data_IF_566739824725
#
_entry.id   IF_566739824725
#
_cell.length_a   1.000
_cell.length_b   1.000
_cell.length_c   1.000
_cell.angle_alpha   90.00
_cell.angle_beta   90.00
_cell.angle_gamma   90.00
#
_symmetry.space_group_name_H-M   'P 1'
#
loop_
_entity.id
_entity.type
_entity.pdbx_description
1 polymer ?
#
# COMPACT_ATOMS: atom_id res chain seq x y z
N UNK A 1 23.71 -40.25 -30.40
CA UNK A 1 23.70 -38.67 -29.47
C UNK A 1 22.68 -38.61 -28.51
N UNK A 2 22.81 -38.75 -26.83
CA UNK A 2 21.76 -38.39 -26.16
C UNK A 2 21.57 -36.35 -26.24
N UNK A 3 20.44 -36.21 -26.78
CA UNK A 3 20.20 -34.73 -25.91
C UNK A 3 20.47 -34.32 -25.00
N UNK A 4 21.22 -33.77 -24.06
CA UNK A 4 20.64 -33.18 -23.02
C UNK A 4 19.59 -31.88 -23.08
N UNK A 5 18.68 -31.77 -22.21
CA UNK A 5 17.84 -30.51 -22.06
C UNK A 5 18.86 -29.37 -21.61
N UNK A 6 19.03 -27.68 -22.53
CA UNK A 6 19.79 -27.07 -22.46
C UNK A 6 18.59 -26.14 -21.10
N UNK A 7 19.47 -25.37 -19.88
CA UNK A 7 18.75 -24.41 -18.95
C UNK A 7 19.39 -22.84 -18.72
N UNK A 8 18.65 -22.40 -19.40
CA UNK A 8 18.90 -20.79 -19.66
C UNK A 8 19.05 -20.47 -18.38
N UNK A 9 19.85 -19.72 -17.62
CA UNK A 9 19.86 -18.99 -16.29
C UNK A 9 19.72 -18.00 -16.71
N UNK A 10 19.13 -16.59 -16.42
CA UNK A 10 19.14 -15.46 -16.66
C UNK A 10 19.40 -14.81 -14.87
N UNK A 11 20.38 -14.53 -14.36
CA UNK A 11 20.84 -13.97 -13.30
C UNK A 11 20.77 -12.51 -13.83
N UNK A 12 19.79 -11.86 -12.62
CA UNK A 12 19.85 -10.31 -12.50
C UNK A 12 20.52 -10.20 -11.35
N UNK A 13 21.51 -9.39 -11.22
CA UNK A 13 22.10 -8.65 -10.04
C UNK A 13 21.86 -7.44 -10.28
N UNK A 14 20.74 -7.50 -9.91
CA UNK A 14 20.10 -5.60 -9.49
C UNK A 14 19.74 -5.31 -7.92
N UNK A 15 20.26 -3.80 -7.43
CA UNK A 15 20.00 -3.12 -6.84
C UNK A 15 18.14 -2.60 -6.92
N UNK A 16 16.63 -2.94 -6.56
CA UNK A 16 15.73 -3.07 -6.30
C UNK A 16 15.05 -2.16 -7.49
N UNK A 17 14.53 -3.23 -8.94
CA UNK A 17 13.55 -2.76 -10.08
C UNK A 17 12.87 -3.88 -9.67
N UNK A 18 11.12 -3.48 -10.35
CA UNK A 18 10.08 -3.87 -10.65
C UNK A 18 10.24 -4.27 -12.21
N UNK A 19 10.41 -4.98 -12.71
CA UNK A 19 10.22 -5.61 -13.89
C UNK A 19 8.62 -5.85 -14.40
N UNK A 20 8.18 -4.86 -15.06
CA UNK A 20 6.93 -5.04 -15.69
C UNK A 20 6.39 -4.96 -17.30
N UNK A 21 6.37 -5.80 -17.94
CA UNK A 21 6.46 -6.05 -19.69
C UNK A 21 7.14 -5.36 -20.09
N UNK A 22 7.49 -5.83 -21.45
CA UNK A 22 7.08 -6.50 -22.35
C UNK A 22 7.82 -8.19 -23.13
N UNK A 23 7.12 -9.08 -23.63
CA UNK A 23 7.37 -10.04 -24.20
C UNK A 23 9.01 -10.34 -24.69
N UNK A 24 9.93 -11.46 -24.00
CA UNK A 24 10.32 -12.16 -24.32
C UNK A 24 10.44 -13.11 -25.49
N UNK A 25 10.97 -12.63 -26.67
CA UNK A 25 10.22 -13.69 -28.24
C UNK A 25 11.29 -14.02 -28.16
N UNK A 26 12.09 -15.55 -27.82
CA UNK A 26 12.34 -16.33 -28.56
C UNK A 26 11.78 -17.70 -29.53
N UNK A 27 12.67 -16.93 -30.80
CA UNK A 27 12.39 -17.65 -31.82
C UNK A 27 13.19 -18.50 -31.96
N UNK A 28 12.71 -19.96 -32.70
CA UNK A 28 13.63 -20.92 -33.22
C UNK A 28 13.13 -21.78 -34.58
N UNK A 29 13.61 -21.85 -35.27
CA UNK A 29 13.53 -22.73 -36.41
C UNK A 29 14.10 -23.66 -37.24
N UNK A 30 13.34 -24.05 -38.15
CA UNK A 30 12.94 -25.35 -38.85
C UNK A 30 13.82 -26.30 -39.11
N UNK A 31 14.71 -25.84 -39.61
CA UNK A 31 16.08 -27.38 -40.24
C UNK A 31 17.11 -26.62 -39.46
N UNK A 32 17.87 -28.16 -38.52
CA UNK A 32 18.54 -29.38 -38.95
C UNK A 32 18.43 -29.86 -37.42
N UNK A 33 19.19 -30.97 -37.32
CA UNK A 33 19.34 -32.24 -36.11
C UNK A 33 19.67 -31.23 -34.71
N UNK A 34 19.69 -30.44 -34.12
CA UNK A 34 20.44 -29.79 -33.35
C UNK A 34 19.76 -28.72 -32.43
N UNK A 35 19.36 -28.92 -31.40
CA UNK A 35 19.02 -27.52 -30.54
C UNK A 35 19.92 -26.71 -30.61
N UNK A 36 19.20 -25.49 -31.57
CA UNK A 36 20.20 -23.70 -31.32
C UNK A 36 19.06 -23.22 -31.08
N UNK A 37 19.77 -22.37 -29.91
CA UNK A 37 18.82 -21.25 -29.08
C UNK A 37 19.20 -19.95 -30.14
N UNK A 38 18.24 -19.34 -30.87
CA UNK A 38 19.14 -18.12 -31.79
C UNK A 38 19.18 -16.57 -30.89
N UNK A 39 20.08 -16.05 -30.84
CA UNK A 39 19.93 -14.78 -30.29
C UNK A 39 19.32 -13.27 -31.17
N UNK A 40 17.85 -13.22 -31.16
CA UNK A 40 17.49 -12.68 -31.72
C UNK A 40 17.18 -11.39 -30.65
N UNK A 41 17.57 -10.14 -31.05
CA UNK A 41 17.45 -8.87 -30.17
C UNK A 41 16.71 -9.39 -28.85
N UNK A 42 17.17 -9.68 -28.06
CA UNK A 42 16.14 -9.74 -26.75
C UNK A 42 16.15 -7.87 -26.06
N UNK A 43 15.03 -7.21 -26.43
CA UNK A 43 14.52 -6.10 -25.50
C UNK A 43 13.81 -6.08 -24.82
N UNK A 44 15.06 -6.22 -23.55
CA UNK A 44 14.84 -6.41 -21.94
C UNK A 44 14.28 -4.66 -21.68
N UNK A 45 12.98 -4.26 -22.20
CA UNK A 45 11.88 -2.53 -22.05
C UNK A 45 12.40 -3.20 -20.05
N UNK A 46 13.24 -2.22 -19.24
CA UNK A 46 12.41 -2.08 -17.89
C UNK A 46 11.99 -0.68 -18.00
N UNK A 47 10.53 -0.80 -18.11
CA UNK A 47 9.33 0.45 -17.04
C UNK A 47 9.44 0.43 -15.46
N UNK A 48 10.14 2.03 -15.39
CA UNK A 48 10.17 2.06 -14.05
C UNK A 48 8.64 2.04 -13.70
N UNK A 49 8.41 1.69 -12.15
CA UNK A 49 7.21 1.93 -11.11
C UNK A 49 7.07 3.52 -11.20
N UNK A 50 5.78 3.76 -11.81
CA UNK A 50 5.72 5.63 -11.84
C UNK A 50 5.08 5.44 -9.73
N UNK A 51 6.50 5.89 -9.56
CA UNK A 51 6.28 6.69 -8.46
C UNK A 51 6.14 7.85 -8.44
N UNK A 52 5.11 8.46 -7.56
CA UNK A 52 4.93 9.85 -7.08
C UNK A 52 5.85 10.39 -6.52
N UNK A 53 6.33 10.91 -7.40
CA UNK A 53 7.23 12.13 -6.80
C UNK A 53 9.02 11.93 -6.91
N UNK A 54 9.58 10.52 -7.50
CA UNK A 54 10.34 10.37 -7.62
C UNK A 54 10.88 9.84 -9.44
N UNK A 55 11.68 11.03 -9.40
CA UNK A 55 12.95 10.83 -11.02
C UNK A 55 13.49 9.65 -10.86
N UNK A 56 13.53 8.51 -11.28
CA UNK A 56 13.95 7.77 -11.08
C UNK A 56 14.80 8.26 -12.59
N UNK A 57 16.26 7.82 -12.29
CA UNK A 57 17.17 7.86 -13.46
C UNK A 57 17.39 6.56 -13.84
N UNK A 58 16.66 5.52 -14.50
CA UNK A 58 16.97 3.78 -14.87
C UNK A 58 18.82 3.85 -15.38
N UNK A 59 19.31 3.52 -14.21
CA UNK A 59 20.79 2.83 -14.34
C UNK A 59 20.82 1.55 -15.32
N UNK A 60 20.88 1.52 -16.63
CA UNK A 60 21.07 1.00 -17.48
C UNK A 60 22.30 -0.42 -16.78
N UNK A 61 21.95 -1.47 -16.49
CA UNK A 61 22.96 -2.13 -15.70
C UNK A 61 23.06 -3.21 -16.81
N UNK A 62 24.20 -3.08 -18.39
CA UNK A 62 24.16 -4.10 -19.00
C UNK A 62 24.08 -5.54 -18.02
N UNK A 63 23.42 -6.47 -18.61
CA UNK A 63 23.29 -7.92 -17.93
C UNK A 63 25.11 -8.46 -18.06
N UNK A 64 24.87 -8.68 -16.70
CA UNK A 64 26.33 -9.50 -17.13
C UNK A 64 25.81 -10.65 -17.19
N UNK A 65 26.73 -10.82 -18.76
CA UNK A 65 26.43 -12.28 -19.70
C UNK A 65 27.32 -12.94 -19.30
N UNK A 66 27.41 -14.12 -18.50
CA UNK A 66 28.18 -15.04 -18.35
C UNK A 66 28.80 -15.54 -19.49
N UNK A 67 30.52 -16.09 -19.56
CA UNK A 67 30.91 -16.01 -20.65
C UNK A 67 30.58 -17.10 -21.74
N UNK A 68 30.08 -17.70 -22.30
CA UNK A 68 29.24 -18.66 -23.17
C UNK A 68 30.54 -18.77 -24.20
N UNK A 69 30.80 -20.25 -23.95
CA UNK A 69 31.54 -20.86 -25.33
C UNK A 69 31.35 -20.31 -26.28
N UNK A 70 32.10 -19.81 -27.44
CA UNK A 70 32.02 -18.74 -28.53
C UNK A 70 31.73 -19.32 -30.05
N UNK A 71 30.96 -20.57 -29.65
CA UNK A 71 30.85 -21.44 -30.75
C UNK A 71 29.11 -21.62 -31.32
N UNK A 72 28.23 -21.04 -31.46
CA UNK A 72 27.03 -21.23 -31.65
C UNK A 72 25.55 -20.60 -32.20
N UNK A 73 26.14 -19.14 -33.11
CA UNK A 73 25.37 -18.60 -33.24
C UNK A 73 25.66 -17.78 -34.47
N UNK A 74 24.80 -17.66 -35.82
CA UNK A 74 24.68 -17.28 -36.43
C UNK A 74 23.13 -16.85 -36.80
N UNK A 75 22.85 -15.74 -37.43
CA UNK A 75 21.28 -15.41 -38.08
C UNK A 75 20.43 -16.00 -39.31
N UNK A 76 19.70 -16.46 -39.31
CA UNK A 76 18.74 -16.68 -40.52
C UNK A 76 16.96 -15.96 -40.47
N UNK A 77 16.79 -15.64 -41.27
CA UNK A 77 15.47 -15.31 -41.45
C UNK A 77 14.47 -16.55 -41.23
N UNK A 78 13.81 -16.58 -40.10
CA UNK A 78 13.44 -18.52 -39.34
C UNK A 78 11.82 -18.23 -38.86
N UNK A 79 11.08 -19.51 -38.98
CA UNK A 79 9.87 -19.19 -38.61
C UNK A 79 9.22 -19.91 -36.88
N UNK A 80 8.90 -18.85 -36.36
CA UNK A 80 8.34 -19.52 -35.05
C UNK A 80 7.94 -20.45 -34.55
N UNK A 81 8.15 -21.51 -33.62
CA UNK A 81 7.85 -22.96 -33.38
C UNK A 81 7.37 -22.55 -32.67
N UNK A 82 7.29 -22.03 -31.28
CA UNK A 82 6.33 -22.24 -29.90
C UNK A 82 7.23 -20.93 -29.28
N UNK A 83 6.11 -20.07 -28.31
CA UNK A 83 5.84 -19.47 -27.04
C UNK A 83 5.48 -19.39 -26.12
N UNK A 84 6.12 -18.91 -24.97
CA UNK A 84 5.69 -19.02 -23.70
C UNK A 84 5.55 -17.50 -23.20
N UNK A 85 4.46 -17.17 -22.50
CA UNK A 85 4.07 -15.59 -21.96
C UNK A 85 4.21 -16.14 -20.35
N UNK A 86 5.02 -15.29 -19.53
CA UNK A 86 4.53 -15.55 -18.23
C UNK A 86 4.92 -14.27 -17.61
N UNK A 87 4.93 -14.09 -16.10
CA UNK A 87 4.95 -12.44 -15.73
C UNK A 87 5.65 -12.92 -14.50
N UNK A 88 6.67 -12.45 -13.72
CA UNK A 88 7.74 -12.75 -12.40
C UNK A 88 7.93 -11.45 -12.02
N UNK A 89 7.67 -11.37 -10.59
CA UNK A 89 8.68 -10.49 -10.06
C UNK A 89 10.02 -11.22 -9.74
N UNK A 90 11.24 -10.28 -10.26
CA UNK A 90 12.35 -10.78 -9.58
C UNK A 90 12.67 -9.96 -8.53
N UNK A 91 12.85 -10.42 -7.06
CA UNK A 91 13.37 -10.15 -6.20
C UNK A 91 15.18 -9.79 -5.97
N UNK A 92 15.62 -8.95 -5.71
CA UNK A 92 17.20 -9.37 -5.27
C UNK A 92 18.24 -10.58 -5.05
N UNK A 93 18.84 -11.46 -5.39
CA UNK A 93 19.11 -12.33 -5.73
C UNK A 93 17.90 -13.37 -6.25
N UNK A 94 16.98 -13.47 -6.97
CA UNK A 94 16.56 -14.19 -7.32
C UNK A 94 16.83 -13.88 -9.15
N UNK A 95 16.66 -15.32 -9.75
CA UNK A 95 16.67 -15.54 -11.13
C UNK A 95 15.68 -16.15 -11.70
N UNK A 96 15.34 -15.89 -13.34
CA UNK A 96 14.68 -16.44 -14.31
C UNK A 96 14.72 -17.91 -14.53
N UNK A 97 14.05 -18.68 -15.16
CA UNK A 97 14.31 -19.61 -15.34
C UNK A 97 13.82 -20.51 -16.61
N UNK A 98 14.21 -20.58 -17.68
CA UNK A 98 13.21 -21.20 -18.96
C UNK A 98 13.90 -22.61 -19.26
N UNK A 99 13.29 -23.52 -18.90
CA UNK A 99 13.57 -24.76 -20.16
C UNK A 99 13.80 -25.24 -21.59
N UNK A 100 14.19 -25.39 -21.87
CA UNK A 100 14.01 -25.37 -23.45
C UNK A 100 14.34 -26.75 -23.82
N UNK A 101 13.39 -27.77 -24.40
CA UNK A 101 13.32 -29.11 -24.90
C UNK A 101 13.52 -28.68 -26.42
N UNK A 102 14.43 -29.40 -27.08
CA UNK A 102 14.70 -28.77 -28.56
C UNK A 102 14.23 -30.14 -28.91
N UNK A 103 14.38 -31.49 -28.57
CA UNK A 103 13.46 -32.61 -28.76
C UNK A 103 12.19 -32.62 -29.25
N UNK A 104 11.07 -32.11 -27.99
CA UNK A 104 9.48 -32.12 -28.30
C UNK A 104 8.92 -31.01 -28.57
N UNK A 105 10.34 -29.76 -28.78
CA UNK A 105 9.71 -28.13 -28.98
C UNK A 105 8.87 -28.05 -27.88
N UNK A 106 9.23 -27.56 -26.86
CA UNK A 106 8.45 -26.87 -25.79
C UNK A 106 9.28 -26.21 -25.60
N UNK A 107 8.59 -25.21 -24.53
CA UNK A 107 9.25 -24.28 -23.76
C UNK A 107 8.41 -24.01 -22.44
N UNK A 108 8.97 -24.65 -21.32
CA UNK A 108 8.51 -24.75 -20.10
C UNK A 108 9.15 -23.54 -19.40
N UNK A 109 8.59 -22.57 -18.63
CA UNK A 109 8.97 -21.54 -17.59
C UNK A 109 9.32 -22.39 -16.21
N UNK A 110 10.52 -22.26 -15.74
CA UNK A 110 10.53 -22.96 -14.56
C UNK A 110 10.11 -22.16 -13.61
N UNK A 111 8.99 -22.00 -12.61
CA UNK A 111 9.06 -21.35 -11.54
C UNK A 111 10.01 -20.80 -10.62
N UNK A 112 10.87 -19.90 -10.58
CA UNK A 112 11.91 -19.65 -9.76
C UNK A 112 11.08 -18.49 -8.50
N UNK A 113 11.71 -18.44 -7.65
CA UNK A 113 11.42 -17.58 -6.03
C UNK A 113 10.82 -18.16 -5.66
N UNK A 114 10.31 -17.47 -4.40
CA UNK A 114 8.94 -17.79 -3.31
C UNK A 114 8.01 -18.23 -3.78
N UNK A 115 7.48 -19.25 -3.16
CA UNK A 115 5.84 -19.66 -3.18
C UNK A 115 5.51 -19.58 -2.13
N UNK A 116 4.19 -18.72 -2.40
CA UNK A 116 3.17 -17.77 -1.43
C UNK A 116 2.29 -19.38 -0.84
N UNK A 117 2.06 -18.99 -0.14
CA UNK A 117 0.83 -20.01 1.22
C UNK A 117 -0.68 -19.60 -0.24
N UNK A 118 -1.60 -21.07 0.25
CA UNK A 118 -2.62 -21.00 -0.31
C UNK A 118 -3.27 -19.56 0.41
N UNK A 119 -3.41 -19.14 1.82
CA UNK A 119 -4.21 -18.45 1.95
C UNK A 119 -3.44 -16.65 1.61
N UNK A 120 -2.46 -16.74 1.39
CA UNK A 120 -2.10 -15.70 0.38
C UNK A 120 -2.54 -15.51 -0.73
N UNK A 121 -2.52 -16.67 -1.96
CA UNK A 121 -3.19 -16.89 -3.24
C UNK A 121 -4.62 -16.25 -2.29
N UNK A 122 -5.14 -16.77 -1.91
CA UNK A 122 -6.49 -16.50 -1.66
C UNK A 122 -7.29 -15.10 -1.18
N UNK A 123 -6.09 -14.98 -0.27
CA UNK A 123 -5.90 -13.14 0.04
C UNK A 123 -6.25 -12.35 -1.20
N UNK A 124 -5.17 -12.31 -2.05
CA UNK A 124 -5.11 -12.06 -3.79
C UNK A 124 -5.97 -11.90 -4.03
N UNK A 125 -6.73 -12.98 -4.35
CA UNK A 125 -7.74 -13.33 -5.31
C UNK A 125 -9.06 -12.55 -4.77
N UNK A 126 -9.10 -12.48 -3.43
CA UNK A 126 -10.41 -11.56 -2.96
C UNK A 126 -9.94 -10.40 -2.57
N UNK A 127 -8.98 -9.72 -3.39
CA UNK A 127 -8.65 -8.54 -3.14
C UNK A 127 -8.71 -7.94 -4.54
N UNK A 128 -8.80 -6.56 -4.54
CA UNK A 128 -8.80 -5.74 -6.04
C UNK A 128 -8.08 -5.96 -6.68
N UNK A 129 -8.13 -5.86 -8.11
CA UNK A 129 -6.95 -6.18 -9.39
C UNK A 129 -5.76 -5.12 -9.45
N UNK A 130 -6.46 -3.76 -8.91
CA UNK A 130 -5.70 -2.74 -9.21
C UNK A 130 -4.59 -2.86 -7.86
N UNK A 131 -4.61 -3.78 -6.68
CA UNK A 131 -3.82 -4.18 -5.84
C UNK A 131 -2.90 -5.44 -5.68
N UNK A 132 -3.43 -6.31 -6.26
CA UNK A 132 -2.88 -7.49 -6.85
C UNK A 132 -1.71 -7.99 -6.96
N UNK A 133 -0.64 -6.76 -7.45
CA UNK A 133 0.98 -6.87 -7.69
C UNK A 133 1.57 -6.36 -6.87
N UNK A 134 0.87 -5.45 -6.02
CA UNK A 134 1.26 -5.25 -4.87
C UNK A 134 1.59 -5.59 -3.39
N UNK A 135 -0.07 -6.09 -3.41
CA UNK A 135 -0.23 -7.09 -2.63
C UNK A 135 0.91 -8.55 -2.75
N UNK A 136 1.01 -8.70 -3.80
CA UNK A 136 2.01 -10.27 -3.84
C UNK A 136 3.44 -9.88 -3.58
N UNK A 137 3.68 -8.72 -3.97
CA UNK A 137 5.42 -8.43 -3.83
C UNK A 137 5.32 -8.86 -2.30
N UNK A 138 4.41 -7.13 -1.43
CA UNK A 138 4.21 -7.65 -0.05
C UNK A 138 4.34 -8.89 0.14
N UNK A 139 3.64 -9.52 0.02
CA UNK A 139 3.58 -10.59 0.88
C UNK A 139 4.64 -11.75 0.72
N UNK A 140 5.30 -11.64 -0.68
CA UNK A 140 6.83 -12.11 -0.93
C UNK A 140 7.81 -11.42 0.22
N UNK A 141 7.40 -10.35 0.63
CA UNK A 141 8.40 -9.68 1.39
C UNK A 141 8.23 -10.38 2.53
N UNK A 142 7.22 -10.28 2.96
CA UNK A 142 7.05 -11.02 4.78
C UNK A 142 7.06 -11.99 4.66
N UNK A 143 7.11 -13.25 3.46
CA UNK A 143 7.52 -14.73 3.83
C UNK A 143 9.14 -14.71 3.84
N UNK A 144 10.05 -13.41 3.63
CA UNK A 144 11.37 -13.56 4.09
C UNK A 144 11.52 -13.89 5.62
N UNK A 145 10.36 -12.58 6.03
CA UNK A 145 10.45 -13.00 7.93
C UNK A 145 10.09 -14.75 8.05
N UNK A 146 9.33 -15.09 7.58
CA UNK A 146 8.75 -16.66 8.12
C UNK A 146 7.26 -17.05 7.24
N UNK A 147 7.17 -18.18 6.91
CA UNK A 147 5.78 -18.56 6.51
C UNK A 147 4.39 -18.11 7.16
N UNK A 148 4.66 -18.20 8.49
CA UNK A 148 3.95 -18.18 9.17
C UNK A 148 3.54 -16.23 9.59
N UNK A 149 4.26 -15.75 9.24
CA UNK A 149 4.13 -13.71 9.00
C UNK A 149 3.54 -13.92 8.15
N UNK A 150 3.87 -14.31 7.07
CA UNK A 150 2.98 -14.19 5.82
C UNK A 150 1.60 -14.61 5.79
N UNK A 151 1.49 -15.99 6.47
CA UNK A 151 0.15 -16.32 6.66
C UNK A 151 -0.55 -15.56 7.32
N UNK A 152 -0.05 -15.20 8.39
CA UNK A 152 -1.33 -13.95 9.21
C UNK A 152 -1.63 -12.92 8.57
N UNK A 153 -0.76 -12.49 8.09
CA UNK A 153 -0.79 -10.98 7.26
C UNK A 153 -1.77 -11.53 6.32
N UNK A 154 -1.88 -12.40 5.50
CA UNK A 154 -3.02 -12.76 4.29
C UNK A 154 -4.25 -13.40 4.97
N UNK A 155 -4.44 -13.65 6.47
CA UNK A 155 -5.39 -14.36 6.66
C UNK A 155 -6.26 -12.93 7.29
N UNK A 156 -5.44 -11.66 7.79
CA UNK A 156 -6.16 -10.50 7.72
C UNK A 156 -7.46 -10.25 6.75
N UNK A 157 -6.61 -10.03 5.60
CA UNK A 157 -7.84 -9.75 4.30
C UNK A 157 -8.49 -10.44 4.29
N UNK A 158 -8.77 -12.04 4.48
CA UNK A 158 -9.34 -12.96 4.48
C UNK A 158 -10.40 -12.86 5.41
N UNK A 159 -10.08 -12.81 6.84
CA UNK A 159 -10.98 -12.35 8.09
C UNK A 159 -11.53 -11.61 8.01
N UNK A 160 -11.12 -10.04 6.91
CA UNK A 160 -12.10 -8.34 7.13
C UNK A 160 -13.41 -9.01 6.12
N UNK A 161 -14.51 -8.06 6.32
CA UNK A 161 -15.76 -7.97 6.11
C UNK A 161 -15.59 -7.38 4.32
N UNK A 162 -16.22 -7.73 3.22
CA UNK A 162 -16.42 -7.60 2.10
C UNK A 162 -15.98 -6.13 2.16
N UNK A 163 -17.15 -5.51 2.85
CA UNK A 163 -16.78 -4.32 2.39
C UNK A 163 -15.54 -3.16 2.98
N UNK A 164 -14.32 -3.72 3.35
CA UNK A 164 -13.64 -2.90 3.71
C UNK A 164 -11.77 -3.80 3.46
N UNK A 165 -12.29 -4.92 2.60
CA UNK A 165 -11.29 -6.04 2.00
C UNK A 165 -10.34 -5.23 1.53
N UNK A 166 -10.89 -4.02 0.81
CA UNK A 166 -9.73 -2.97 -0.29
C UNK A 166 -9.11 -2.18 0.91
N UNK A 167 -9.69 -1.88 1.25
CA UNK A 167 -8.89 -0.82 2.34
C UNK A 167 -7.85 -1.63 3.24
N UNK A 168 -7.83 -3.10 3.74
CA UNK A 168 -7.04 -3.63 4.35
C UNK A 168 -6.14 -4.46 3.61
N UNK A 169 -6.29 -4.91 2.39
CA UNK A 169 -5.14 -4.97 1.04
C UNK A 169 -4.50 -3.82 0.78
N UNK A 170 -4.65 -2.72 0.95
CA UNK A 170 -4.31 -1.66 0.06
C UNK A 170 -3.16 -0.93 1.39
N UNK A 171 -3.80 -1.36 2.93
CA UNK A 171 -2.57 -0.81 3.89
C UNK A 171 -1.31 -2.05 4.05
N UNK A 172 -2.13 -2.94 3.73
CA UNK A 172 -0.76 -4.21 3.58
C UNK A 172 0.28 -4.01 2.52
N UNK A 173 -1.04 -3.70 1.58
CA UNK A 173 0.54 -4.15 0.15
C UNK A 173 1.10 -2.44 0.14
N UNK A 174 0.73 -1.47 0.50
CA UNK A 174 1.64 -0.47 0.65
C UNK A 174 2.31 -0.17 2.19
N UNK A 175 2.26 -0.82 3.02
CA UNK A 175 2.90 -0.22 4.62
C UNK A 175 4.61 -0.75 4.37
N UNK A 176 5.20 -0.33 4.85
CA UNK A 176 6.32 -0.45 4.76
C UNK A 176 6.84 -2.18 5.53
N UNK A 177 7.70 -2.77 4.58
CA UNK A 177 8.04 -4.20 5.34
C UNK A 177 8.82 -3.93 7.25
N UNK A 178 9.64 -3.15 6.89
CA UNK A 178 9.97 -2.62 8.23
C UNK A 178 9.20 -2.32 9.75
N UNK A 179 7.77 -1.71 8.97
CA UNK A 179 6.64 -1.37 9.82
C UNK A 179 5.64 -2.56 10.73
N UNK A 180 5.75 -3.91 8.96
CA UNK A 180 4.76 -4.63 9.43
C UNK A 180 5.50 -5.70 10.58
N UNK A 181 6.73 -6.06 10.35
CA UNK A 181 7.95 -6.54 10.97
C UNK A 181 8.46 -6.18 12.53
N UNK A 182 7.66 -4.61 12.63
CA UNK A 182 8.38 -4.26 14.07
C UNK A 182 7.61 -4.82 15.42
N UNK A 183 8.36 -5.09 16.06
CA UNK A 183 7.88 -5.73 17.25
C UNK A 183 6.44 -5.42 18.62
N UNK A 184 6.48 -3.94 17.99
CA UNK A 184 4.95 -3.47 18.61
C UNK A 184 4.30 -3.28 17.81
N UNK A 185 4.02 -3.46 16.75
CA UNK A 185 3.24 -4.31 15.75
C UNK A 185 2.87 -5.57 15.30
N UNK A 186 3.53 -6.55 15.59
CA UNK A 186 3.13 -7.74 15.49
C UNK A 186 2.28 -8.35 16.70
N UNK A 187 2.15 -7.54 17.47
CA UNK A 187 1.41 -7.98 19.19
C UNK A 187 0.05 -7.42 18.83
N UNK A 188 -0.10 -6.41 17.59
CA UNK A 188 -1.54 -6.26 17.24
C UNK A 188 -2.17 -6.10 15.74
N UNK A 189 -1.54 -6.96 15.24
CA UNK A 189 -1.85 -6.98 13.34
C UNK A 189 -3.10 -6.21 13.08
N UNK A 190 -4.15 -7.15 13.77
CA UNK A 190 -5.38 -6.83 13.43
C UNK A 190 -5.91 -5.25 13.62
N UNK A 191 -5.49 -4.55 13.85
CA UNK A 191 -5.47 -2.95 13.90
C UNK A 191 -4.90 -2.45 12.22
N UNK A 192 -5.20 -2.85 11.12
CA UNK A 192 -5.38 -3.14 10.46
C UNK A 192 -6.78 -3.11 9.66
N UNK A 193 -7.14 -4.20 10.41
CA UNK A 193 -8.71 -4.05 10.05
C UNK A 193 -9.17 -3.38 10.88
N UNK A 194 -8.77 -2.86 12.46
CA UNK A 194 -9.54 -2.01 13.26
C UNK A 194 -9.66 -0.55 12.49
N UNK A 195 -8.61 -0.15 11.95
CA UNK A 195 -8.52 1.04 11.26
C UNK A 195 -9.33 1.12 9.88
N UNK A 196 -9.19 0.34 9.05
CA UNK A 196 -10.74 -0.05 8.53
C UNK A 196 -12.16 0.12 8.69
N UNK A 197 -12.46 -0.48 9.52
CA UNK A 197 -13.70 -0.65 10.49
C UNK A 197 -14.08 1.04 11.06
N UNK A 198 -13.01 1.50 11.80
CA UNK A 198 -13.32 3.18 12.26
C UNK A 198 -13.46 3.83 11.07
N UNK A 199 -13.31 3.62 9.51
CA UNK A 199 -13.46 4.96 9.01
C UNK A 199 -15.05 4.92 8.31
N UNK A 200 -15.60 3.42 8.42
CA UNK A 200 -17.17 3.36 8.24
C UNK A 200 -17.87 3.76 9.62
N UNK A 201 -17.40 3.37 10.74
CA UNK A 201 -18.35 3.41 11.63
C UNK A 201 -18.25 5.14 12.57
N UNK A 202 -17.02 5.69 11.77
CA UNK A 202 -16.87 7.54 11.69
C UNK A 202 -17.26 8.46 10.98
N UNK A 203 -17.68 7.49 9.54
CA UNK A 203 -18.50 8.13 8.57
C UNK A 203 -19.75 8.37 8.98
N UNK A 204 -20.52 7.19 9.27
CA UNK A 204 -21.75 7.59 9.47
C UNK A 204 -22.18 8.40 11.01
N UNK A 205 -21.20 8.77 11.62
CA UNK A 205 -21.52 9.79 12.44
C UNK A 205 -21.16 11.21 12.02
N UNK A 206 -20.60 11.41 11.19
CA UNK A 206 -20.48 12.55 10.34
C UNK A 206 -21.51 13.09 9.38
N UNK A 207 -22.14 14.27 9.69
CA UNK A 207 -23.11 15.14 8.59
C UNK A 207 -22.87 15.55 7.28
N UNK A 208 -21.22 15.29 6.97
CA UNK A 208 -20.92 16.32 5.99
C UNK A 208 -19.58 15.12 4.80
N UNK A 209 -20.02 14.02 5.33
CA UNK A 209 -19.11 12.98 4.36
C UNK A 209 -20.13 11.42 4.58
N UNK A 210 -19.88 10.73 3.07
CA UNK A 210 -20.53 9.44 2.54
C UNK A 210 -19.10 9.05 1.85
N UNK A 211 -19.36 7.58 2.36
CA UNK A 211 -18.79 6.68 1.71
C UNK A 211 -19.18 5.94 0.29
N UNK A 212 -18.64 6.08 -0.71
CA UNK A 212 -19.00 5.91 -1.79
C UNK A 212 -18.42 4.49 -2.57
N UNK A 213 -19.01 3.54 -2.53
CA UNK A 213 -18.45 2.35 -3.64
C UNK A 213 -18.81 2.44 -4.70
N UNK A 214 -17.86 1.89 -5.36
CA UNK A 214 -17.37 1.82 -6.94
C UNK A 214 -17.10 0.47 -7.40
N UNK A 215 -17.72 -0.14 -8.28
CA UNK A 215 -16.99 -1.21 -9.69
C UNK A 215 -17.83 -2.46 -8.79
N UNK A 216 -17.28 -3.77 -8.82
CA UNK A 216 -18.52 -4.64 -8.68
C UNK A 216 -17.03 -6.22 -7.76
N UNK A 217 -17.47 -6.75 -7.24
CA UNK A 217 -16.63 -7.78 -6.84
C UNK A 217 -16.82 -9.16 -7.69
N UNK A 218 -17.40 -8.98 -8.36
CA UNK A 218 -17.00 -10.56 -9.85
C UNK A 218 -16.05 -10.29 -10.19
N UNK A 219 -15.84 -8.93 -10.72
CA UNK A 219 -14.71 -8.62 -11.78
C UNK A 219 -13.59 -8.28 -10.97
N UNK A 220 -13.56 -7.98 -9.74
CA UNK A 220 -12.43 -7.42 -8.52
C UNK A 220 -12.04 -6.19 -9.30
N UNK A 221 -13.08 -5.31 -9.41
CA UNK A 221 -13.26 -3.77 -9.86
C UNK A 221 -13.33 -3.04 -8.54
N UNK A 222 -13.88 -3.80 -7.54
CA UNK A 222 -14.29 -3.01 -6.22
C UNK A 222 -13.00 -1.76 -5.97
N UNK A 223 -13.24 -0.47 -5.95
CA UNK A 223 -12.90 0.47 -4.76
C UNK A 223 -13.47 1.52 -4.25
N UNK A 224 -13.04 1.98 -3.46
CA UNK A 224 -13.60 2.81 -2.28
C UNK A 224 -13.42 4.08 -2.21
N UNK A 225 -14.19 5.21 -1.94
CA UNK A 225 -14.01 6.25 -1.94
C UNK A 225 -14.85 7.62 -0.94
N UNK A 226 -14.62 8.27 -1.01
CA UNK A 226 -15.63 9.12 0.05
C UNK A 226 -15.58 10.61 -1.07
N UNK A 227 -17.36 10.61 -0.75
CA UNK A 227 -17.88 12.39 -0.81
C UNK A 227 -18.15 13.53 0.44
N UNK A 228 -17.67 14.62 0.42
CA UNK A 228 -17.75 15.79 1.32
C UNK A 228 -19.17 16.77 0.78
N UNK A 229 -19.33 17.16 1.83
CA UNK A 229 -19.96 18.68 1.91
C UNK A 229 -18.92 19.64 1.84
N UNK A 230 -19.93 20.58 0.73
CA UNK A 230 -18.40 21.85 0.74
C UNK A 230 -19.51 22.77 0.22
N UNK A 231 -19.04 24.21 0.77
CA UNK A 231 -20.22 25.07 1.11
C UNK A 231 -20.12 26.06 -0.45
N UNK A 232 -21.44 26.31 -1.25
CA UNK A 232 -21.01 26.89 -2.44
C UNK A 232 -21.77 27.84 -2.29
N UNK A 233 -20.94 29.28 -2.29
CA UNK A 233 -21.35 30.46 -2.49
C UNK A 233 -22.31 30.78 -3.35
N UNK A 234 -22.59 30.42 -4.70
CA UNK A 234 -23.43 30.60 -5.54
C UNK A 234 -25.19 30.43 -5.19
N UNK A 235 -25.21 29.34 -4.69
CA UNK A 235 -26.30 28.68 -4.13
C UNK A 235 -26.82 29.05 -2.68
N UNK A 236 -25.49 29.46 -1.84
CA UNK A 236 -25.71 29.91 -0.58
C UNK A 236 -26.30 28.67 0.29
N UNK A 237 -25.69 27.22 0.31
CA UNK A 237 -25.63 25.89 0.16
C UNK A 237 -24.96 25.01 -0.09
N UNK A 238 -24.77 23.83 0.76
CA UNK A 238 -23.75 23.13 0.17
C UNK A 238 -23.79 21.92 -0.97
N UNK A 239 -22.79 21.71 -1.50
CA UNK A 239 -23.31 20.66 -2.58
C UNK A 239 -22.13 19.31 -2.42
N UNK A 240 -22.45 18.15 -2.32
CA UNK A 240 -21.42 16.99 -2.18
C UNK A 240 -20.43 16.94 -3.28
N UNK A 241 -19.12 16.72 -3.12
CA UNK A 241 -18.16 16.81 -3.94
C UNK A 241 -17.34 15.41 -3.34
N UNK A 242 -17.12 14.32 -4.65
CA UNK A 242 -16.53 13.56 -4.17
C UNK A 242 -14.84 13.45 -4.49
N UNK A 243 -14.06 12.66 -3.89
CA UNK A 243 -12.67 12.80 -4.03
C UNK A 243 -12.29 11.76 -5.31
N UNK A 244 -11.14 11.84 -5.56
CA UNK A 244 -10.30 10.84 -6.46
C UNK A 244 -10.14 9.60 -5.39
N UNK A 245 -10.27 8.25 -5.73
CA UNK A 245 -10.31 7.21 -5.06
C UNK A 245 -8.80 6.73 -4.97
N UNK A 246 -7.81 7.22 -5.28
CA UNK A 246 -6.16 6.87 -4.64
C UNK A 246 -6.12 8.45 -3.81
N UNK A 247 -6.61 9.70 -3.62
CA UNK A 247 -6.65 10.16 -2.34
C UNK A 247 -7.47 9.96 -1.61
N UNK A 248 -8.61 9.18 -1.53
CA UNK A 248 -9.15 8.34 -0.31
C UNK A 248 -8.41 7.37 0.64
N UNK A 249 -7.37 6.20 -0.46
CA UNK A 249 -6.81 5.05 0.12
C UNK A 249 -5.53 5.92 0.71
N UNK A 250 -4.61 6.84 0.30
CA UNK A 250 -3.49 7.57 0.63
C UNK A 250 -3.64 8.76 1.99
N UNK A 251 -4.79 9.10 2.03
CA UNK A 251 -4.98 9.94 2.70
C UNK A 251 -5.92 9.59 3.53
N UNK A 252 -6.66 8.99 3.65
CA UNK A 252 -7.90 8.28 4.90
C UNK A 252 -7.54 7.08 5.41
N UNK A 253 -7.55 6.00 4.41
CA UNK A 253 -7.47 4.75 4.49
C UNK A 253 -5.72 4.33 5.08
N UNK A 254 -4.40 4.61 4.81
CA UNK A 254 -3.79 4.24 4.98
C UNK A 254 -2.98 5.65 5.75
N UNK A 255 -2.31 4.57 7.15
CA UNK A 255 -1.53 5.39 8.70
C UNK A 255 -0.03 6.23 7.70
N UNK A 256 0.18 7.55 8.32
CA UNK A 256 1.09 8.20 7.80
C UNK A 256 2.41 7.97 8.46
N UNK A 257 3.04 6.72 7.93
CA UNK A 257 4.27 5.91 8.42
C UNK A 257 5.09 6.58 8.89
N UNK A 258 5.71 8.22 8.28
CA UNK A 258 6.46 8.77 9.01
C UNK A 258 6.65 9.75 10.19
N UNK A 259 5.01 9.63 10.61
CA UNK A 259 4.11 10.55 11.76
C UNK A 259 3.63 9.77 12.43
N UNK A 260 3.21 8.55 12.76
CA UNK A 260 2.48 7.39 13.34
C UNK A 260 3.06 6.95 13.19
N UNK A 261 2.77 6.48 14.43
CA UNK A 261 2.85 4.92 15.27
C UNK A 261 1.87 4.57 15.22
N UNK A 262 1.82 3.50 14.38
CA UNK A 262 0.39 2.17 14.65
C UNK A 262 0.56 1.59 15.59
N UNK A 263 0.88 2.09 16.28
CA UNK A 263 1.80 0.78 17.64
C UNK A 263 0.34 1.06 18.82
N UNK A 264 -0.54 0.07 19.36
CA UNK A 264 -1.22 0.05 20.34
C UNK A 264 -0.06 -0.06 21.52
N UNK A 265 0.72 -0.49 21.49
CA UNK A 265 2.15 -0.34 22.76
C UNK A 265 3.57 0.40 22.53
N UNK A 266 3.48 1.70 23.56
CA UNK A 266 4.64 2.51 23.84
C UNK A 266 5.95 1.39 23.66
N UNK A 267 6.75 2.23 23.32
CA UNK A 267 8.12 2.17 23.36
C UNK A 267 8.63 2.06 24.67
N UNK A 268 8.20 1.23 25.90
CA UNK A 268 8.55 1.27 27.20
C UNK A 268 10.42 1.25 27.86
N UNK A 269 10.45 2.19 26.71
CA UNK A 269 12.54 1.71 27.70
C UNK A 269 12.78 2.88 28.51
N UNK A 270 12.13 2.95 29.83
CA UNK A 270 11.91 3.62 30.99
C UNK A 270 12.25 5.24 30.94
N UNK A 271 12.44 5.77 29.57
CA UNK A 271 12.67 6.98 29.77
C UNK A 271 11.71 8.32 29.16
N UNK A 272 10.02 7.43 28.65
CA UNK A 272 9.03 8.16 27.94
C UNK A 272 7.90 8.26 28.39
N UNK A 273 7.33 7.25 29.33
CA UNK A 273 6.25 6.91 29.97
C UNK A 273 5.24 6.12 29.01
N UNK A 274 4.31 5.62 29.23
CA UNK A 274 3.07 4.83 28.43
C UNK A 274 2.15 6.68 28.06
N UNK A 275 1.91 6.30 27.14
CA UNK A 275 1.09 7.32 26.16
C UNK A 275 -0.31 6.98 25.50
N UNK A 276 -0.38 5.46 25.37
CA UNK A 276 -1.53 4.68 24.98
C UNK A 276 -2.22 4.05 25.75
N UNK A 277 -1.05 3.71 26.75
CA UNK A 277 -2.07 2.74 27.40
C UNK A 277 -2.42 1.67 27.17
N UNK A 278 -1.88 0.94 25.86
CA UNK A 278 -2.83 -0.39 25.45
C UNK A 278 -3.80 0.04 24.49
N UNK A 279 -3.86 1.13 23.78
CA UNK A 279 -5.09 1.60 23.22
C UNK A 279 -3.97 2.12 21.83
N UNK A 280 -5.30 2.26 20.56
CA UNK A 280 -4.52 3.00 19.42
C UNK A 280 -4.88 4.51 19.74
N UNK A 281 -3.80 5.23 18.94
CA UNK A 281 -3.65 6.76 20.05
C UNK A 281 -4.91 7.49 19.56
N UNK A 282 -5.51 7.02 18.53
CA UNK A 282 -6.67 7.67 17.54
C UNK A 282 -8.23 8.22 18.50
N UNK A 283 -7.88 6.19 19.09
CA UNK A 283 -8.89 6.19 20.27
C UNK A 283 -9.57 7.77 20.86
N UNK A 284 -8.37 7.92 21.45
CA UNK A 284 -8.52 8.98 22.35
C UNK A 284 -8.43 10.64 21.74
N UNK A 285 -8.68 10.57 20.58
CA UNK A 285 -9.32 11.42 19.61
C UNK A 285 -10.35 11.49 19.54
N UNK A 286 -11.11 10.12 19.31
CA UNK A 286 -12.69 10.04 18.86
C UNK A 286 -13.22 9.85 20.62
N UNK A 287 -13.27 8.87 21.03
CA UNK A 287 -13.38 8.39 22.56
C UNK A 287 -12.62 8.50 23.79
N UNK A 288 -13.02 8.01 24.94
CA UNK A 288 -11.75 7.65 25.93
C UNK A 288 -11.93 6.33 26.38
N UNK A 289 -11.06 5.30 25.77
CA UNK A 289 -10.52 4.14 25.76
C UNK A 289 -9.94 3.66 27.10
N UNK A 290 -9.65 5.03 27.83
CA UNK A 290 -9.02 4.21 29.59
C UNK A 290 -9.43 5.17 30.28
N UNK A 291 -10.50 4.84 31.49
CA UNK A 291 -11.09 5.74 32.21
C UNK A 291 -10.04 6.61 33.58
N UNK A 292 -8.81 5.80 33.49
CA UNK A 292 -7.52 6.53 34.42
C UNK A 292 -7.24 7.68 33.91
N UNK A 293 -6.97 7.94 32.41
CA UNK A 293 -5.91 8.96 31.63
C UNK A 293 -6.70 9.18 30.60
N UNK A 294 -7.35 10.06 30.82
CA UNK A 294 -8.47 10.80 30.45
C UNK A 294 -7.83 12.24 29.70
N UNK A 295 -7.45 12.02 28.10
CA UNK A 295 -6.70 13.59 27.66
C UNK A 295 -7.49 14.57 27.27
N UNK A 296 -8.48 14.95 27.98
CA UNK A 296 -9.83 16.46 28.21
C UNK A 296 -8.78 16.76 29.13
N UNK A 297 -7.88 16.64 29.72
CA UNK A 297 -7.00 17.76 31.01
C UNK A 297 -5.87 17.80 30.48
N UNK A 298 -5.66 19.41 29.94
CA UNK A 298 -4.21 19.57 28.87
C UNK A 298 -3.69 20.49 29.74
N UNK A 299 -3.93 21.57 30.75
CA UNK A 299 -3.67 21.88 31.61
C UNK A 299 -2.40 22.83 30.80
N UNK A 300 -2.34 23.56 29.79
CA UNK A 300 -1.43 24.64 29.24
C UNK A 300 -1.54 25.66 29.32
N UNK A 301 -0.13 26.42 29.24
CA UNK A 301 0.11 27.50 29.55
C UNK A 301 0.94 28.28 28.76
N UNK A 302 0.09 29.30 27.58
CA UNK A 302 1.16 29.83 27.05
C UNK A 302 1.32 31.59 26.86
N UNK A 303 2.64 32.49 26.07
CA UNK A 303 2.01 33.79 26.05
C UNK A 303 0.17 34.42 25.60
N UNK A 304 -0.49 33.25 24.99
CA UNK A 304 -1.88 33.73 24.60
C UNK A 304 -3.02 33.24 25.49
N UNK A 305 -2.12 32.81 26.87
CA UNK A 305 -3.70 32.22 27.79
C UNK A 305 -3.21 30.74 28.40
N UNK A 306 -4.04 30.19 29.09
CA UNK A 306 -4.09 29.17 29.14
C UNK A 306 -5.60 28.32 29.24
N UNK A 307 -5.32 26.89 28.89
CA UNK A 307 -6.20 25.90 28.72
C UNK A 307 -6.08 25.03 29.74
N UNK A 308 -7.36 24.69 30.67
CA UNK A 308 -7.03 23.69 31.33
C UNK A 308 -7.78 22.68 30.27
N UNK A 309 -8.88 22.34 30.15
CA UNK A 309 -9.08 20.78 29.69
C UNK A 309 -9.92 21.49 27.91
N UNK A 310 -9.80 20.42 27.24
CA UNK A 310 -10.47 20.65 26.45
C UNK A 310 -11.81 19.19 25.72
N UNK A 311 -12.55 19.88 25.09
CA UNK A 311 -13.90 18.78 24.59
C UNK A 311 -13.12 17.55 23.94
N UNK A 312 -13.57 16.88 23.74
CA UNK A 312 -13.35 15.31 22.77
C UNK A 312 -13.05 15.75 21.41
N UNK A 313 -12.61 15.57 20.44
CA UNK A 313 -12.52 16.44 19.29
C UNK A 313 -13.88 15.25 18.47
N UNK A 314 -14.22 13.95 18.54
CA UNK A 314 -15.23 13.36 17.92
C UNK A 314 -16.25 13.44 18.97
N UNK A 315 -16.57 14.50 19.91
CA UNK A 315 -17.61 15.21 20.09
C UNK A 315 -18.50 16.23 19.40
N UNK A 316 -17.06 17.10 19.32
CA UNK A 316 -17.07 18.19 18.62
C UNK A 316 -17.21 17.94 16.94
N UNK A 317 -16.90 17.22 16.00
CA UNK A 317 -16.50 17.36 14.90
C UNK A 317 -18.22 17.27 14.75
N UNK A 318 -18.65 16.16 15.62
CA UNK A 318 -20.00 14.82 14.77
C UNK A 318 -20.94 16.47 14.45
N UNK A 319 -20.69 17.17 15.12
CA UNK A 319 -21.80 18.69 15.24
C UNK A 319 -21.70 20.04 13.59
N UNK A 320 -20.85 19.13 13.37
CA UNK A 320 -20.51 20.34 11.92
C UNK A 320 -21.35 19.94 10.66
N UNK A 321 -21.63 20.44 9.99
CA UNK A 321 -22.94 20.45 8.64
C UNK A 321 -21.77 20.27 7.68
N UNK A 322 -20.64 20.68 7.08
CA UNK A 322 -20.40 20.75 6.09
C UNK A 322 -18.58 20.80 6.41
N UNK A 323 -17.86 20.57 5.29
CA UNK A 323 -16.04 20.04 5.65
C UNK A 323 -15.73 21.93 5.75
N UNK A 324 -16.08 22.36 4.55
CA UNK A 324 -14.60 23.31 4.32
C UNK A 324 -16.09 24.43 2.94
N UNK A 325 -15.54 25.22 3.53
CA UNK A 325 -15.92 26.74 2.94
C UNK A 325 -15.56 27.49 1.66
N UNK A 326 -14.60 26.79 1.61
CA UNK A 326 -13.96 27.56 0.10
C UNK A 326 -13.17 28.72 0.54
N UNK A 327 -13.12 29.68 1.99
CA UNK A 327 -11.98 30.18 2.17
C UNK A 327 -10.98 30.04 2.76
N UNK A 328 -10.13 30.92 2.64
CA UNK A 328 -8.55 30.67 3.13
C UNK A 328 -8.94 31.87 4.41
N UNK A 329 -8.58 31.62 5.42
CA UNK A 329 -9.30 32.18 6.64
C UNK A 329 -7.87 31.86 7.77
N UNK A 330 -7.98 32.94 8.73
CA UNK A 330 -6.30 33.10 9.79
C UNK A 330 -7.14 33.38 10.84
N UNK A 331 -6.96 32.16 12.10
CA UNK A 331 -7.93 32.23 13.08
C UNK A 331 -7.06 32.45 14.14
N UNK A 332 -8.06 33.18 15.12
CA UNK A 332 -6.90 33.25 16.67
C UNK A 332 -7.06 32.37 17.58
N UNK A 333 -5.71 32.60 18.23
CA UNK A 333 -5.75 31.01 19.10
C UNK A 333 -6.94 30.96 20.11
N UNK A 334 -7.52 30.22 20.92
CA UNK A 334 -8.51 30.06 21.83
C UNK A 334 -9.88 30.46 21.59
N UNK A 335 -10.36 30.80 20.25
CA UNK A 335 -11.50 31.38 19.61
C UNK A 335 -12.49 30.48 20.42
N UNK A 336 -13.67 30.51 20.91
CA UNK A 336 -14.58 29.80 20.74
C UNK A 336 -15.29 28.81 19.72
N UNK A 337 -15.85 27.81 20.40
CA UNK A 337 -16.08 26.75 20.14
C UNK A 337 -17.37 27.07 19.04
N UNK A 338 -17.51 27.00 17.77
CA UNK A 338 -19.06 27.47 16.91
C UNK A 338 -19.85 26.09 16.03
N UNK A 339 -20.66 25.16 16.19
CA UNK A 339 -20.79 24.14 15.41
C UNK A 339 -21.05 24.23 14.23
N UNK A 340 -21.90 25.73 14.21
CA UNK A 340 -21.99 26.37 12.48
C UNK A 340 -20.70 26.80 11.92
N UNK A 341 -19.31 26.43 12.42
CA UNK A 341 -17.79 26.52 11.99
C UNK A 341 -18.31 24.81 10.63
N UNK A 342 -17.41 25.10 9.87
CA UNK A 342 -16.81 24.33 9.26
C UNK A 342 -16.24 23.33 9.83
N UNK A 343 -16.30 21.84 9.17
CA UNK A 343 -15.21 20.62 10.26
C UNK A 343 -13.63 21.23 10.13
N UNK A 344 -13.18 21.58 9.15
CA UNK A 344 -11.38 22.16 9.07
C UNK A 344 -11.64 23.67 10.43
N UNK A 345 -12.61 24.47 9.68
CA UNK A 345 -12.17 25.27 10.87
C UNK A 345 -12.04 25.01 12.52
N UNK A 346 -13.09 23.84 12.69
CA UNK A 346 -13.41 23.40 14.06
C UNK A 346 -12.09 22.53 14.36
N UNK A 347 -11.30 21.65 13.28
CA UNK A 347 -10.28 21.18 13.27
C UNK A 347 -8.78 21.96 14.03
N UNK A 348 -8.84 22.94 13.14
CA UNK A 348 -7.90 24.47 13.38
C UNK A 348 -8.22 24.89 15.21
N UNK A 349 -9.42 24.72 14.97
CA UNK A 349 -9.40 25.39 16.24
C UNK A 349 -9.15 24.64 17.76
N UNK A 350 -9.47 23.46 17.35
CA UNK A 350 -9.33 22.25 18.50
C UNK A 350 -7.47 21.97 18.54
N UNK A 351 -7.19 21.88 17.10
CA UNK A 351 -5.43 21.39 17.24
C UNK A 351 -4.84 22.79 18.25
N UNK A 352 -5.26 24.14 17.70
CA UNK A 352 -4.97 25.16 18.65
C UNK A 352 -4.95 25.28 19.91
N UNK A 353 -5.69 24.37 21.15
CA UNK A 353 -5.82 24.12 22.04
C UNK A 353 -4.94 23.08 22.08
N UNK A 354 -5.03 21.60 21.47
CA UNK A 354 -4.73 20.66 21.93
C UNK A 354 -2.95 20.33 22.05
N UNK A 355 -2.60 21.16 20.52
CA UNK A 355 -0.74 21.06 20.06
C UNK A 355 -0.57 22.39 21.15
N UNK A 356 0.83 22.22 21.66
CA UNK A 356 1.75 23.37 21.99
C UNK A 356 1.97 24.16 21.00
N UNK A 357 1.51 25.30 21.14
CA UNK A 357 1.72 26.34 20.28
C UNK A 357 2.87 27.26 20.05
N UNK A 358 4.24 26.54 20.91
CA UNK A 358 5.58 27.34 20.70
C UNK A 358 6.24 25.77 20.07
N UNK A 359 6.19 26.12 18.95
CA UNK A 359 7.36 25.56 18.40
C UNK A 359 7.45 26.83 17.21
N UNK A 360 8.86 27.17 17.83
CA UNK A 360 9.65 28.58 17.29
C UNK A 360 10.93 27.80 17.07
#
# INVERSE_FOLDING_TARGET
MKYQPAILIILFLLSNFAISQEIIKIERSADDKSGVVYQSDYQLTATPIDLPDLKVIPKVLKPLILPQSSSFFKESDEKIIESVDFKQYLNPTTYLAVEIDPVNKNLKYIRTGTVLTEESESAILQSPKWIEDQLRLKLTELRSHGIQTEREYANLILKAEEKIKDEVAFVLANMSYQSLVDSRFIVDKEAIIRNAEYIYLFADSLQYVEIVEHGNFADRTFRTTTRYRIYDSAKRDTVWSEIPSDIYYWYVVHPKMDQEGVYVRDNNNNASGQRTYGYAWRDYIWNNPDALYDYRNVNKTTAKGSILTIPRFGELIQTTRYLWDRKKAYFPFNRPLNPENSALDLIGNWCSRALPVDVT
#
